data_IF_061036027298
#
_entry.id   IF_061036027298
#
_cell.length_a   1.000
_cell.length_b   1.000
_cell.length_c   1.000
_cell.angle_alpha   90.00
_cell.angle_beta   90.00
_cell.angle_gamma   90.00
#
_symmetry.space_group_name_H-M   'P 1'
#
loop_
_entity.id
_entity.type
_entity.pdbx_description
1 polymer ?
#
# COMPACT_ATOMS: atom_id res chain seq x y z
N UNK A 1 1.02 -11.94 -4.16
CA UNK A 1 0.67 -10.66 -3.35
C UNK A 1 1.27 -9.91 -2.80
N UNK A 2 1.62 -8.40 -2.41
CA UNK A 2 2.15 -7.58 -1.62
C UNK A 2 1.00 -6.71 -0.89
N UNK A 3 0.98 -6.56 0.60
CA UNK A 3 0.59 -5.54 1.11
C UNK A 3 1.61 -5.00 2.10
N UNK A 4 1.01 -3.49 1.92
CA UNK A 4 1.74 -2.43 2.83
C UNK A 4 0.70 -2.19 3.83
N UNK A 5 1.33 -2.20 5.11
CA UNK A 5 -0.03 -1.55 6.00
C UNK A 5 1.04 -0.34 6.66
N UNK A 6 0.48 0.48 6.92
CA UNK A 6 0.47 2.32 7.74
C UNK A 6 2.38 1.99 7.51
N UNK A 7 2.87 1.83 6.12
CA UNK A 7 3.76 2.13 5.83
C UNK A 7 4.49 3.29 5.57
N UNK A 8 5.33 3.43 5.48
CA UNK A 8 6.44 4.06 3.69
C UNK A 8 7.05 4.06 3.17
N UNK A 9 7.24 4.31 1.79
CA UNK A 9 8.58 4.34 0.86
C UNK A 9 9.72 4.64 1.35
N UNK A 10 10.70 3.92 1.70
CA UNK A 10 12.37 4.29 2.02
C UNK A 10 12.62 4.40 0.69
N UNK A 11 13.60 5.69 0.60
CA UNK A 11 14.82 6.05 -0.54
C UNK A 11 13.59 6.42 -1.91
N UNK A 12 12.85 7.03 -1.51
CA UNK A 12 12.12 7.21 -3.11
C UNK A 12 12.26 7.55 -3.84
N UNK A 13 13.49 8.35 -3.43
CA UNK A 13 14.44 8.98 -5.16
C UNK A 13 15.47 8.48 -5.80
N UNK A 14 15.35 6.91 -5.46
CA UNK A 14 15.91 5.69 -5.96
C UNK A 14 15.14 5.45 -7.18
N UNK A 15 13.83 5.57 -6.74
CA UNK A 15 13.03 4.90 -8.17
C UNK A 15 12.71 6.23 -8.99
N UNK A 16 12.41 5.71 -10.30
CA UNK A 16 12.42 4.57 -10.61
C UNK A 16 12.85 3.36 -11.34
N UNK A 17 14.59 3.95 -10.94
CA UNK A 17 16.19 3.06 -11.46
C UNK A 17 16.14 1.61 -10.42
N UNK A 18 15.73 1.94 -9.58
CA UNK A 18 15.90 0.45 -8.68
C UNK A 18 14.80 -0.29 -8.73
N UNK A 19 14.35 -0.09 -9.20
CA UNK A 19 12.21 -1.07 -9.61
C UNK A 19 12.65 -2.42 -10.49
N UNK A 20 12.70 -3.47 -9.80
CA UNK A 20 13.10 -4.78 -10.97
C UNK A 20 11.45 -4.69 -11.60
N UNK A 21 11.59 -5.45 -13.17
CA UNK A 21 10.65 -5.90 -13.53
C UNK A 21 9.32 -6.60 -12.92
N UNK A 22 10.01 -7.83 -12.04
CA UNK A 22 9.11 -8.58 -11.42
C UNK A 22 8.32 -7.47 -10.54
N UNK A 23 8.61 -6.32 -9.85
CA UNK A 23 7.91 -5.35 -8.81
C UNK A 23 6.31 -4.18 -9.75
N UNK A 24 7.03 -4.61 -11.29
CA UNK A 24 6.17 -3.64 -12.10
C UNK A 24 4.90 -4.51 -12.38
N UNK A 25 4.78 -5.85 -12.29
CA UNK A 25 4.01 -7.10 -12.28
C UNK A 25 3.20 -7.07 -11.41
N UNK A 26 3.88 -6.75 -10.18
CA UNK A 26 2.93 -7.20 -8.41
C UNK A 26 1.91 -6.61 -8.81
N UNK A 27 0.75 -6.77 -8.33
CA UNK A 27 -0.38 -5.71 -7.81
C UNK A 27 -0.22 -6.06 -6.01
N UNK A 28 -0.47 -4.76 -5.71
CA UNK A 28 0.28 -4.03 -4.70
C UNK A 28 -1.20 -3.50 -4.04
N UNK A 29 -0.94 -3.99 -2.38
CA UNK A 29 -2.44 -3.31 -1.69
C UNK A 29 -1.83 -2.58 -0.62
N UNK A 30 -2.10 -0.86 -0.48
CA UNK A 30 -1.30 -0.17 0.88
C UNK A 30 -2.69 0.16 1.42
N UNK A 31 -2.46 0.22 2.96
CA UNK A 31 -3.78 0.71 3.40
C UNK A 31 -2.81 1.53 5.20
N UNK A 32 -3.74 2.43 4.99
CA UNK A 32 -3.63 3.60 6.43
C UNK A 32 -4.36 4.05 7.13
N UNK A 33 -4.07 4.49 8.18
CA UNK A 33 -4.47 5.35 9.12
C UNK A 33 -4.98 7.04 8.80
N UNK A 34 -6.46 7.40 8.52
CA UNK A 34 -6.92 8.84 8.70
C UNK A 34 -6.05 9.74 9.95
N UNK A 35 -6.04 8.83 10.72
CA UNK A 35 -5.47 9.45 12.10
C UNK A 35 -4.18 8.82 13.02
N UNK A 36 -3.67 8.43 12.03
CA UNK A 36 -2.30 7.95 12.35
C UNK A 36 -1.39 9.19 12.41
N UNK A 37 -1.02 9.35 13.79
CA UNK A 37 -0.04 10.58 14.19
C UNK A 37 1.50 9.99 14.10
N UNK A 38 1.32 8.90 14.30
CA UNK A 38 2.94 8.34 14.12
C UNK A 38 3.29 8.96 12.97
N UNK A 39 2.86 8.61 11.72
CA UNK A 39 3.01 8.34 10.25
C UNK A 39 2.09 9.60 10.18
N UNK A 40 1.70 10.48 9.78
CA UNK A 40 1.15 10.74 9.23
C UNK A 40 0.47 10.65 7.59
N UNK A 41 -0.93 10.51 7.27
CA UNK A 41 -1.48 10.01 6.12
C UNK A 41 -0.70 10.79 4.84
N UNK A 42 -0.72 12.09 5.10
CA UNK A 42 -0.47 12.83 3.93
C UNK A 42 1.14 12.19 3.48
N UNK A 43 1.98 12.05 4.18
CA UNK A 43 4.01 11.49 3.78
C UNK A 43 3.46 10.79 2.52
N UNK A 44 2.72 9.32 3.03
CA UNK A 44 2.46 7.80 2.65
C UNK A 44 1.56 8.30 1.71
N UNK A 45 0.28 9.32 1.60
CA UNK A 45 -0.31 9.40 0.48
C UNK A 45 0.41 9.84 -0.68
N UNK A 46 1.31 10.94 -0.71
CA UNK A 46 2.30 11.41 -1.67
C UNK A 46 3.10 10.58 -2.41
N UNK A 47 3.92 9.53 -1.41
CA UNK A 47 4.88 8.97 -1.99
C UNK A 47 4.13 7.77 -2.76
N UNK A 48 3.18 7.31 -2.09
CA UNK A 48 2.02 6.09 -2.93
C UNK A 48 1.62 6.60 -4.26
N UNK A 49 1.54 8.10 -4.23
CA UNK A 49 1.39 8.92 -5.70
C UNK A 49 2.17 8.65 -6.52
N UNK A 50 3.82 9.31 -5.97
CA UNK A 50 5.16 9.04 -6.71
C UNK A 50 5.14 7.62 -7.49
N UNK A 51 4.99 6.42 -6.58
CA UNK A 51 5.27 5.53 -6.92
C UNK A 51 4.35 4.73 -8.24
N UNK A 52 2.95 5.47 -7.85
CA UNK A 52 1.66 4.91 -9.02
C UNK A 52 2.42 5.45 -10.44
N UNK A 53 2.71 6.86 -10.55
CA UNK A 53 3.39 7.82 -11.14
C UNK A 53 4.85 6.67 -11.98
N UNK A 54 5.45 5.98 -11.33
CA UNK A 54 6.98 5.10 -11.58
C UNK A 54 6.04 4.05 -12.27
N UNK A 55 5.05 3.61 -11.71
CA UNK A 55 4.42 2.37 -13.05
C UNK A 55 4.37 1.39 -11.97
N UNK A 56 4.33 1.23 -10.25
CA UNK A 56 3.47 0.37 -9.62
C UNK A 56 1.89 0.05 -9.93
N UNK A 57 1.92 -0.86 -9.73
CA UNK A 57 0.47 -1.19 -9.92
C UNK A 57 -0.20 -1.19 -8.24
N UNK A 58 -0.53 0.07 -7.66
CA UNK A 58 -1.04 0.00 -6.43
C UNK A 58 -2.52 0.13 -6.19
N UNK A 59 -2.98 -0.39 -5.25
CA UNK A 59 -4.33 -0.48 -4.59
C UNK A 59 -4.11 0.43 -2.82
N UNK A 60 -4.68 1.59 -3.30
CA UNK A 60 -4.24 2.64 -1.68
C UNK A 60 -6.11 2.64 -1.02
N UNK A 61 -5.65 2.54 -0.02
CA UNK A 61 -6.84 2.20 0.86
C UNK A 61 -6.54 2.85 2.37
N UNK A 62 -7.61 3.45 2.88
CA UNK A 62 -7.31 4.45 4.16
C UNK A 62 -8.93 4.36 4.88
N UNK A 63 -8.73 4.37 6.37
CA UNK A 63 -9.75 3.92 7.19
C UNK A 63 -9.28 4.86 8.37
N UNK A 64 -10.36 5.21 8.89
CA UNK A 64 -10.62 5.89 10.13
C UNK A 64 -10.03 4.78 11.81
N UNK A 65 -8.59 5.12 11.62
CA UNK A 65 -7.66 4.60 12.91
C UNK A 65 -6.80 5.30 12.84
N UNK A 66 -6.14 5.06 13.99
CA UNK A 66 -4.29 5.66 14.70
C UNK A 66 -3.11 4.64 14.12
N UNK A 67 -2.80 4.57 14.19
CA UNK A 67 -1.06 3.69 13.74
C UNK A 67 -1.54 1.94 14.33
N UNK A 68 -2.73 1.48 13.66
CA UNK A 68 -2.99 0.37 14.44
C UNK A 68 -3.61 -0.71 13.28
N UNK A 69 -4.54 -1.90 13.81
CA UNK A 69 -5.14 -2.11 12.17
C UNK A 69 -6.24 -2.09 12.70
N UNK A 70 -7.28 -1.44 11.45
CA UNK A 70 -9.14 -1.46 11.92
C UNK A 70 -9.10 -3.01 11.58
N UNK A 71 -10.32 -3.70 12.97
CA UNK A 71 -10.22 -5.08 12.54
C UNK A 71 -11.04 -5.38 11.71
N UNK A 72 -12.28 -4.63 11.33
CA UNK A 72 -13.46 -4.56 10.05
C UNK A 72 -13.03 -4.70 8.69
N UNK A 73 -12.83 -3.39 8.71
CA UNK A 73 -13.11 -3.01 6.78
C UNK A 73 -11.49 -3.33 6.40
N UNK A 74 -10.39 -3.03 7.18
CA UNK A 74 -9.06 -3.30 6.86
C UNK A 74 -8.66 -4.67 6.49
N UNK A 75 -9.20 -5.25 7.39
CA UNK A 75 -8.97 -6.72 7.81
C UNK A 75 -9.57 -7.38 5.92
N UNK A 76 -10.93 -7.08 6.46
CA UNK A 76 -11.71 -7.69 5.09
C UNK A 76 -11.29 -7.57 4.02
N UNK A 77 -10.37 -6.21 3.82
CA UNK A 77 -10.29 -5.71 2.35
C UNK A 77 -8.47 -6.20 1.90
N UNK A 78 -8.07 -6.45 3.03
CA UNK A 78 -6.59 -7.61 2.90
C UNK A 78 -7.04 -9.27 2.45
N UNK A 79 -8.37 -9.44 3.13
CA UNK A 79 -8.63 -10.98 2.70
C UNK A 79 -8.64 -10.77 1.46
N UNK A 80 -9.69 -10.09 1.05
CA UNK A 80 -10.24 -10.11 -0.28
C UNK A 80 -8.85 -9.67 -1.00
N UNK A 81 -8.23 -8.78 -0.95
CA UNK A 81 -7.26 -8.91 -2.30
C UNK A 81 -6.61 -10.17 -2.39
N UNK A 82 -5.87 -11.03 -0.83
CA UNK A 82 -5.02 -12.17 -0.80
C UNK A 82 -5.89 -13.18 -1.34
N UNK A 83 -7.81 -13.29 -1.64
CA UNK A 83 -7.86 -14.10 -2.29
C UNK A 83 -8.01 -13.85 -3.49
N UNK A 84 -8.68 -12.71 -3.85
CA UNK A 84 -8.14 -12.38 -5.68
C UNK A 84 -6.99 -12.25 -6.19
N UNK A 85 -5.93 -12.46 -5.69
CA UNK A 85 -4.65 -12.54 -5.92
C UNK A 85 -3.63 -14.01 -6.04
N UNK A 86 -4.06 -14.82 -4.56
CA UNK A 86 -3.38 -15.82 -4.66
C UNK A 86 -4.16 -17.29 -5.27
N UNK A 87 -5.51 -16.99 -4.74
CA UNK A 87 -6.81 -18.01 -4.90
C UNK A 87 -7.36 -17.68 -6.86
N UNK A 88 -6.51 -18.49 -7.58
CA UNK A 88 -7.14 -18.52 -9.12
C UNK A 88 -8.26 -19.68 -8.96
N UNK A 89 -9.44 -19.55 -9.66
CA UNK A 89 -10.28 -20.56 -9.96
C UNK A 89 -9.38 -21.53 -11.41
#
# INVERSE_FOLDING_TARGET
AFVGISGYASHLAEYPEKLSPAARSQTILVTHGTEDELLPIDRTKAQIKALKGMGLNIEWKSYRKEHTIEPRQEVADIKAFLERTLCRE
#
